data_IF_932625288947
#
_entry.id   IF_932625288947
#
_cell.length_a   1.000
_cell.length_b   1.000
_cell.length_c   1.000
_cell.angle_alpha   90.00
_cell.angle_beta   90.00
_cell.angle_gamma   90.00
#
_symmetry.space_group_name_H-M   'P 1'
#
loop_
_entity.id
_entity.type
_entity.pdbx_description
1 polymer ?
#
# COMPACT_ATOMS: atom_id res chain seq x y z
N UNK A 1 -2.94 32.74 -3.51
CA UNK A 1 -1.96 32.11 -3.75
C UNK A 1 -1.41 30.92 -2.52
N UNK A 2 -1.15 30.30 -2.93
CA UNK A 2 -0.88 29.09 -1.39
C UNK A 2 0.20 29.15 -0.60
N UNK A 3 -0.19 29.36 0.55
CA UNK A 3 0.56 29.08 2.32
C UNK A 3 0.76 28.17 2.24
N UNK A 4 2.00 28.41 3.47
CA UNK A 4 2.82 27.98 4.61
C UNK A 4 2.05 27.75 5.39
N UNK A 5 2.82 27.08 6.88
CA UNK A 5 2.57 28.11 8.22
C UNK A 5 3.18 28.64 8.43
N UNK A 6 4.52 28.87 7.88
CA UNK A 6 5.45 30.10 8.13
C UNK A 6 4.55 31.01 7.41
N UNK A 7 4.09 31.49 6.48
CA UNK A 7 2.95 32.77 6.03
C UNK A 7 2.43 32.69 6.76
N UNK A 8 1.42 32.42 7.23
CA UNK A 8 0.11 32.14 8.23
C UNK A 8 1.01 32.94 9.38
N UNK A 9 2.35 32.36 9.94
CA UNK A 9 2.87 33.13 11.23
C UNK A 9 3.42 34.67 10.95
N UNK A 10 3.60 35.00 9.46
CA UNK A 10 3.93 36.27 9.24
C UNK A 10 2.56 37.23 9.47
N UNK A 11 1.99 36.26 8.86
CA UNK A 11 0.74 37.32 8.82
C UNK A 11 -0.25 37.62 10.08
N UNK A 12 -0.09 37.03 11.16
CA UNK A 12 -0.18 36.80 12.39
C UNK A 12 0.06 37.51 13.24
N UNK A 13 1.74 38.18 12.89
CA UNK A 13 2.28 39.03 13.53
C UNK A 13 1.85 40.42 12.67
N UNK A 14 1.51 40.69 11.97
CA UNK A 14 1.18 41.92 10.80
C UNK A 14 -0.11 42.27 11.03
N UNK A 15 -1.03 41.43 11.78
CA UNK A 15 -2.51 41.51 11.67
C UNK A 15 -3.29 41.18 12.97
N UNK A 16 -3.97 41.65 13.74
CA UNK A 16 -4.81 41.30 15.13
C UNK A 16 -6.47 40.83 14.91
N UNK A 17 -6.25 41.31 13.52
CA UNK A 17 -7.67 40.35 12.83
C UNK A 17 -7.73 39.38 12.35
N UNK A 18 -9.35 38.59 12.35
CA UNK A 18 -9.05 36.88 11.91
C UNK A 18 -8.30 36.77 10.01
N UNK A 19 -7.98 36.13 9.98
CA UNK A 19 -7.13 35.50 8.87
C UNK A 19 -7.78 34.35 8.41
N UNK A 20 -8.31 34.39 7.15
CA UNK A 20 -8.72 33.27 6.19
C UNK A 20 -7.99 32.62 5.38
N UNK A 21 -7.75 31.18 5.33
CA UNK A 21 -7.29 31.31 4.28
C UNK A 21 -7.88 30.25 2.91
N UNK A 22 -7.25 30.66 2.04
CA UNK A 22 -8.26 29.98 0.63
C UNK A 22 -7.12 28.62 -0.04
N UNK A 23 -6.02 28.90 0.46
CA UNK A 23 -5.28 27.63 -0.20
C UNK A 23 -3.81 27.48 1.15
N UNK A 24 -3.74 26.01 1.31
CA UNK A 24 -2.55 25.74 1.94
C UNK A 24 -2.02 24.87 1.81
N UNK A 25 -0.61 24.20 1.82
CA UNK A 25 0.34 23.39 1.42
C UNK A 25 1.37 23.31 2.66
N UNK A 26 0.97 22.15 3.09
CA UNK A 26 2.14 22.14 4.44
C UNK A 26 2.28 20.21 4.63
N UNK A 27 2.89 20.01 5.70
CA UNK A 27 3.21 18.65 6.48
C UNK A 27 1.74 18.62 7.30
N UNK A 28 1.48 17.34 7.45
CA UNK A 28 0.18 16.87 8.59
C UNK A 28 0.64 18.01 9.78
N UNK A 29 1.82 18.33 10.50
CA UNK A 29 2.01 18.65 12.08
C UNK A 29 2.12 20.06 11.69
N UNK A 30 2.04 21.13 11.12
CA UNK A 30 1.74 22.03 10.46
C UNK A 30 0.86 22.70 10.49
N UNK A 31 0.42 21.44 9.71
CA UNK A 31 -1.46 21.99 8.82
C UNK A 31 -2.33 21.93 10.49
N UNK A 32 -1.62 20.80 11.60
CA UNK A 32 -2.62 20.95 13.02
C UNK A 32 -2.57 22.21 13.56
N UNK A 33 -1.34 22.69 13.68
CA UNK A 33 -0.46 23.51 14.09
C UNK A 33 -1.63 24.91 13.89
N UNK A 34 -1.71 25.06 12.71
CA UNK A 34 -2.30 26.61 12.03
C UNK A 34 -3.81 26.40 12.32
N UNK A 35 -4.56 24.55 11.90
CA UNK A 35 -5.75 24.78 12.71
C UNK A 35 -6.22 25.10 14.13
N UNK A 36 -4.97 24.99 14.93
CA UNK A 36 -5.23 25.14 16.48
C UNK A 36 -5.16 26.79 16.60
N UNK A 37 -4.71 27.62 15.57
CA UNK A 37 -4.86 28.93 15.78
C UNK A 37 -6.07 29.50 15.95
N UNK A 38 -6.60 30.39 16.79
CA UNK A 38 -8.07 31.12 16.86
C UNK A 38 -8.37 31.98 15.97
N UNK A 39 -7.51 32.62 15.93
CA UNK A 39 -7.60 33.78 14.94
C UNK A 39 -7.23 33.40 13.42
N UNK A 40 -7.19 32.10 12.81
CA UNK A 40 -7.20 31.46 11.48
C UNK A 40 -8.21 30.37 11.03
N UNK A 41 -8.67 31.03 10.39
CA UNK A 41 -9.67 29.79 9.35
C UNK A 41 -9.24 29.29 8.31
N UNK A 42 -9.36 27.41 8.29
CA UNK A 42 -9.44 26.77 7.24
C UNK A 42 -10.48 26.13 6.61
N UNK A 43 -11.37 26.77 7.34
CA UNK A 43 -12.57 26.11 6.83
C UNK A 43 -13.67 26.16 5.32
N UNK A 44 -12.74 27.35 4.84
CA UNK A 44 -13.28 27.73 2.80
C UNK A 44 -11.76 27.01 2.05
N UNK A 45 -10.75 26.32 3.12
CA UNK A 45 -9.31 26.17 2.41
C UNK A 45 -9.21 24.77 1.41
N UNK A 46 -8.50 25.08 0.63
CA UNK A 46 -8.50 24.30 -0.44
C UNK A 46 -6.60 23.26 0.03
N UNK A 47 -6.66 22.45 1.16
CA UNK A 47 -5.13 21.78 1.22
C UNK A 47 -4.66 20.95 0.92
N UNK A 48 -3.32 20.75 0.79
CA UNK A 48 -2.38 20.33 0.14
C UNK A 48 -1.14 19.78 1.32
N UNK A 49 -1.82 18.29 1.29
CA UNK A 49 -1.07 17.75 2.19
C UNK A 49 0.39 17.08 1.76
N UNK A 50 1.93 17.43 2.21
CA UNK A 50 3.03 17.28 1.57
C UNK A 50 4.06 15.92 1.94
N UNK A 51 3.14 15.37 3.41
CA UNK A 51 4.27 14.03 4.35
C UNK A 51 3.30 12.97 3.45
N UNK A 52 3.58 11.84 4.74
CA UNK A 52 2.82 10.40 4.50
C UNK A 52 1.79 11.05 5.06
N UNK A 53 0.74 10.38 4.66
CA UNK A 53 -0.42 9.87 5.75
C UNK A 53 -1.36 8.77 5.71
N UNK A 54 -2.11 8.37 6.99
CA UNK A 54 -2.50 7.11 7.29
C UNK A 54 -4.56 7.81 6.65
N UNK A 55 -5.43 6.95 6.99
CA UNK A 55 -6.95 7.49 6.86
C UNK A 55 -7.39 8.12 7.94
N UNK A 56 -6.37 8.15 9.09
CA UNK A 56 -6.95 8.63 10.36
C UNK A 56 -6.29 10.04 10.33
N UNK A 57 -5.13 10.19 10.13
CA UNK A 57 -4.54 11.60 9.94
C UNK A 57 -5.30 12.31 8.66
N UNK A 58 -5.56 11.69 7.11
CA UNK A 58 -6.06 12.12 6.05
C UNK A 58 -7.80 12.76 6.96
N UNK A 59 -8.26 11.88 7.13
CA UNK A 59 -9.54 12.07 8.23
C UNK A 59 -10.14 13.75 9.18
N UNK A 60 -8.77 13.46 9.99
CA UNK A 60 -8.55 14.54 10.29
C UNK A 60 -8.51 16.01 10.22
N UNK A 61 -7.13 15.98 9.34
CA UNK A 61 -7.12 17.20 8.44
C UNK A 61 -8.12 17.33 7.24
N UNK A 62 -8.63 16.41 7.01
CA UNK A 62 -10.22 17.02 6.01
C UNK A 62 -11.78 17.51 7.41
N UNK A 63 -11.67 17.38 8.43
CA UNK A 63 -12.13 17.82 9.16
C UNK A 63 -12.14 19.23 9.68
N UNK A 64 -11.03 19.72 8.88
CA UNK A 64 -10.62 20.85 9.07
C UNK A 64 -11.26 22.45 7.74
N UNK A 65 -11.36 21.34 7.03
CA UNK A 65 -11.89 21.90 6.08
C UNK A 65 -13.46 21.56 5.76
N UNK A 66 -14.16 22.77 6.07
CA UNK A 66 -15.84 22.48 6.04
C UNK A 66 -16.67 22.81 5.34
N UNK A 67 -16.31 23.54 4.12
CA UNK A 67 -17.34 24.15 2.99
C UNK A 67 -17.38 23.20 1.63
N UNK A 68 -18.42 23.21 0.99
CA UNK A 68 -18.73 22.60 0.42
C UNK A 68 -17.77 22.69 -1.02
N UNK A 69 -17.16 22.54 -1.72
CA UNK A 69 -16.50 22.49 -2.95
C UNK A 69 -15.09 22.43 -2.97
N UNK A 70 -14.43 22.55 -1.25
CA UNK A 70 -12.80 22.63 -0.77
C UNK A 70 -12.59 21.13 -1.17
N UNK A 71 -11.11 20.67 -1.01
CA UNK A 71 -10.51 19.96 -1.59
C UNK A 71 -9.26 19.64 -0.05
N UNK A 72 -9.42 17.87 0.02
CA UNK A 72 -7.59 17.73 0.90
C UNK A 72 -7.09 16.96 -0.25
N UNK A 73 -5.70 16.91 -1.20
CA UNK A 73 -4.89 17.12 -2.03
C UNK A 73 -4.04 15.75 -1.04
N UNK A 74 -3.99 14.69 -1.19
CA UNK A 74 -2.53 14.41 -0.55
C UNK A 74 -1.68 14.01 -1.39
N UNK A 75 -0.51 13.94 -1.08
CA UNK A 75 0.57 13.41 -2.01
C UNK A 75 1.46 12.11 -1.68
N UNK A 76 1.53 11.93 -0.49
CA UNK A 76 1.67 10.20 -0.12
C UNK A 76 0.73 10.14 0.70
N UNK A 77 0.01 8.17 0.76
CA UNK A 77 -0.60 7.52 1.45
C UNK A 77 0.44 6.00 1.96
N UNK A 78 0.00 5.68 3.75
CA UNK A 78 0.42 4.52 4.11
C UNK A 78 -0.64 4.26 5.04
N UNK A 79 -0.88 3.11 4.54
CA UNK A 79 -2.12 2.53 4.92
C UNK A 79 -2.16 0.93 4.55
N UNK A 80 -3.41 0.20 5.25
CA UNK A 80 -3.97 -1.25 4.63
C UNK A 80 -4.84 -0.91 3.09
N UNK A 81 -5.16 -1.51 2.65
CA UNK A 81 -5.87 -1.43 1.05
C UNK A 81 -7.15 -0.97 1.49
N UNK A 82 -7.78 -1.68 2.54
CA UNK A 82 -9.07 -1.52 3.08
C UNK A 82 -8.93 0.27 3.32
N UNK A 83 -8.19 0.92 4.16
CA UNK A 83 -8.09 2.14 4.63
C UNK A 83 -8.50 3.00 3.46
N UNK A 84 -7.13 2.45 2.17
CA UNK A 84 -6.57 3.33 1.09
C UNK A 84 -7.71 3.25 -0.04
N UNK A 85 -8.87 2.37 -0.01
CA UNK A 85 -9.99 2.60 -0.69
C UNK A 85 -11.20 3.19 0.21
N UNK A 86 -11.23 3.20 1.30
CA UNK A 86 -12.14 3.98 1.98
C UNK A 86 -11.66 5.55 2.18
N UNK A 87 -10.59 5.95 1.96
CA UNK A 87 -9.67 7.60 1.61
C UNK A 87 -10.07 7.61 -0.30
N UNK A 88 -10.30 6.94 -0.98
CA UNK A 88 -10.77 7.26 -2.63
C UNK A 88 -12.11 7.38 -2.45
N UNK A 89 -12.95 6.99 -1.70
CA UNK A 89 -14.71 7.27 -1.69
C UNK A 89 -14.68 8.30 -0.68
N UNK A 90 -13.82 8.85 -0.25
CA UNK A 90 -13.90 10.08 1.01
C UNK A 90 -14.14 11.10 0.23
N UNK A 91 -15.70 11.89 -0.44
CA UNK A 91 -15.76 13.05 -0.73
C UNK A 91 -14.40 14.05 -0.50
N UNK A 92 -13.97 15.26 -1.19
CA UNK A 92 -13.27 16.22 -1.08
C UNK A 92 -11.84 15.86 -1.05
N UNK A 93 -11.33 14.46 -1.03
CA UNK A 93 -10.14 13.56 -0.74
C UNK A 93 -9.56 13.14 -2.08
N UNK A 94 -8.17 14.11 -2.54
CA UNK A 94 -8.09 13.60 -3.86
C UNK A 94 -6.74 13.10 -3.71
N UNK A 95 -6.17 11.81 -4.41
CA UNK A 95 -5.35 11.43 -4.12
C UNK A 95 -4.51 10.93 -5.74
N UNK A 96 -5.54 11.34 -6.68
CA UNK A 96 -4.94 10.97 -8.11
C UNK A 96 -3.57 11.04 -8.36
N UNK A 97 -2.72 12.29 -7.52
CA UNK A 97 -0.92 12.01 -7.84
C UNK A 97 -0.67 11.70 -6.61
N UNK A 98 -0.73 10.82 -5.58
CA UNK A 98 -0.75 10.56 -4.52
C UNK A 98 0.42 9.24 -4.77
N UNK A 99 1.76 9.42 -3.85
CA UNK A 99 2.37 7.83 -4.31
C UNK A 99 1.26 7.06 -2.91
N UNK A 100 1.10 5.62 -3.76
CA UNK A 100 0.77 4.95 -2.40
C UNK A 100 1.43 3.65 -1.98
N UNK A 101 1.97 3.62 -0.59
CA UNK A 101 2.38 2.56 0.16
C UNK A 101 1.39 1.35 1.02
N UNK A 102 1.35 0.34 0.43
CA UNK A 102 0.56 -0.82 1.50
C UNK A 102 1.26 -1.25 2.41
N UNK A 103 0.08 -1.31 3.65
CA UNK A 103 1.28 -2.05 5.18
C UNK A 103 0.98 -3.54 4.91
N UNK A 104 1.68 -4.25 5.52
CA UNK A 104 1.46 -5.37 6.30
C UNK A 104 0.33 -5.96 6.81
N UNK A 105 -0.09 -5.03 7.74
CA UNK A 105 -1.53 -5.27 7.86
C UNK A 105 -2.86 -6.01 7.23
N UNK A 106 -3.14 -6.26 6.23
CA UNK A 106 -3.65 -6.64 5.20
C UNK A 106 -2.83 -7.00 3.85
N UNK A 107 -2.82 -8.29 3.51
CA UNK A 107 -2.24 -8.52 2.49
C UNK A 107 -3.10 -8.17 0.98
N UNK A 108 -2.52 -8.07 0.29
CA UNK A 108 -3.41 -7.35 -1.50
C UNK A 108 -3.22 -8.83 -1.96
N UNK A 109 -4.45 -8.53 -2.93
CA UNK A 109 -4.78 -9.79 -4.07
C UNK A 109 -4.18 -8.89 -5.59
N UNK A 110 -4.55 -9.55 -6.77
CA UNK A 110 -3.90 -8.87 -7.84
C UNK A 110 -5.51 -7.67 -8.25
N UNK A 111 -6.24 -8.02 -7.84
CA UNK A 111 -7.56 -6.96 -7.78
C UNK A 111 -7.42 -5.99 -6.90
N UNK A 112 -6.74 -6.11 -5.71
CA UNK A 112 -6.91 -4.64 -4.90
C UNK A 112 -5.72 -4.27 -5.75
N UNK A 113 -4.72 -4.59 -6.18
CA UNK A 113 -3.28 -4.01 -6.91
C UNK A 113 -3.80 -3.11 -8.15
N UNK A 114 -4.76 -4.02 -9.20
CA UNK A 114 -5.18 -3.12 -9.64
C UNK A 114 -6.42 -1.94 -9.51
N UNK A 115 -6.57 -1.82 -8.23
CA UNK A 115 -7.94 -0.77 -7.83
C UNK A 115 -6.52 -0.14 -7.50
N UNK A 116 -5.46 0.18 -6.45
CA UNK A 116 -4.49 0.50 -6.45
C UNK A 116 -4.11 1.78 -7.42
N UNK A 117 -3.80 0.88 -9.01
CA UNK A 117 -3.07 1.35 -9.52
C UNK A 117 -4.19 2.90 -10.29
N UNK A 118 -5.04 2.05 -10.56
CA UNK A 118 -6.74 2.94 -10.64
C UNK A 118 -6.67 4.03 -9.94
N UNK A 119 -6.36 4.47 -8.68
CA UNK A 119 -6.35 5.55 -7.39
C UNK A 119 -5.22 6.51 -7.64
N UNK A 120 -4.36 6.30 -8.42
CA UNK A 120 -3.21 7.34 -8.85
C UNK A 120 -2.20 7.42 -9.96
N UNK A 121 -1.99 8.01 -10.25
CA UNK A 121 -1.17 8.09 -11.34
C UNK A 121 0.36 8.27 -10.47
N UNK A 122 0.69 8.20 -9.76
CA UNK A 122 1.89 8.28 -8.87
C UNK A 122 1.99 6.27 -8.75
N UNK A 123 2.94 6.39 -8.24
CA UNK A 123 3.82 5.05 -7.90
C UNK A 123 3.14 4.05 -6.71
N UNK A 124 2.71 2.84 -7.15
CA UNK A 124 1.94 2.26 -5.57
C UNK A 124 3.61 1.12 -5.64
N UNK A 125 3.39 1.09 -4.17
CA UNK A 125 4.43 -0.01 -3.51
C UNK A 125 3.30 -1.26 -2.52
N UNK A 126 4.06 -2.42 -2.72
CA UNK A 126 3.14 -3.36 -2.15
C UNK A 126 3.77 -3.73 -1.58
N UNK A 127 3.36 -3.97 -0.11
CA UNK A 127 4.25 -5.29 0.86
C UNK A 127 4.02 -6.48 1.10
N UNK A 128 2.56 -6.83 1.36
CA UNK A 128 2.49 -8.24 1.18
C UNK A 128 1.46 -8.30 -0.04
N UNK A 129 1.36 -9.59 -0.40
CA UNK A 129 0.83 -10.03 -1.34
C UNK A 129 0.08 -11.28 -0.96
N UNK A 130 -1.01 -12.14 -1.40
CA UNK A 130 -1.20 -13.23 -1.29
C UNK A 130 -2.75 -13.54 -2.66
N UNK A 131 -2.29 -14.11 -3.17
CA UNK A 131 -3.33 -14.76 -4.49
C UNK A 131 -2.68 -15.92 -4.83
N UNK A 132 -3.08 -16.96 -5.70
CA UNK A 132 -2.52 -17.50 -6.82
C UNK A 132 -1.08 -17.51 -7.47
N UNK A 133 -1.10 -18.20 -7.77
CA UNK A 133 0.01 -18.20 -8.49
C UNK A 133 0.44 -17.40 -9.52
N UNK A 134 -0.86 -17.56 -10.85
CA UNK A 134 -0.74 -16.83 -12.04
C UNK A 134 -1.54 -15.65 -11.54
N UNK A 135 -2.36 -15.25 -10.79
CA UNK A 135 -2.16 -13.66 -10.27
C UNK A 135 -1.29 -13.07 -9.90
N UNK A 136 -0.29 -13.58 -8.41
CA UNK A 136 0.94 -12.62 -8.27
C UNK A 136 1.99 -12.95 -9.87
N UNK A 137 1.98 -13.76 -10.65
CA UNK A 137 2.71 -13.49 -11.82
C UNK A 137 2.27 -11.99 -12.40
N UNK A 138 0.89 -12.06 -12.83
CA UNK A 138 0.12 -10.92 -13.54
C UNK A 138 0.62 -9.60 -12.89
N UNK A 139 0.98 -9.59 -11.52
CA UNK A 139 1.30 -8.46 -10.37
C UNK A 139 2.25 -8.24 -10.94
N UNK A 140 2.91 -8.85 -10.92
CA UNK A 140 4.99 -8.90 -11.24
C UNK A 140 5.21 -8.57 -12.99
N UNK A 141 4.60 -8.88 -13.73
CA UNK A 141 3.95 -8.45 -15.16
C UNK A 141 3.59 -6.70 -15.41
N UNK A 142 2.67 -6.33 -13.96
CA UNK A 142 2.56 -4.98 -14.38
C UNK A 142 3.53 -4.13 -14.16
N UNK A 143 3.79 -3.32 -15.11
CA UNK A 143 5.31 -2.11 -15.23
C UNK A 143 5.97 -1.90 -13.59
N UNK A 144 6.86 -2.04 -13.83
CA UNK A 144 7.60 -1.66 -12.09
C UNK A 144 7.75 -0.37 -12.03
N UNK A 145 7.70 0.66 -12.91
CA UNK A 145 7.45 2.18 -12.99
C UNK A 145 6.18 2.46 -11.56
N UNK A 146 4.76 1.45 -12.16
CA UNK A 146 3.54 1.60 -11.58
C UNK A 146 3.71 1.50 -10.16
N UNK A 147 3.80 -0.30 -10.45
CA UNK A 147 3.86 -1.15 -8.77
C UNK A 147 4.92 -1.64 -8.79
N UNK A 148 5.21 -1.62 -7.50
CA UNK A 148 6.69 -2.04 -6.68
C UNK A 148 6.20 -3.02 -5.65
N UNK A 149 7.00 -4.00 -6.24
CA UNK A 149 6.88 -5.19 -5.26
C UNK A 149 7.41 -6.11 -4.95
N UNK A 150 8.83 -5.27 -5.11
CA UNK A 150 10.43 -5.62 -4.86
C UNK A 150 11.00 -6.06 -3.57
N UNK A 151 10.23 -5.50 -2.56
CA UNK A 151 10.70 -6.10 -1.66
C UNK A 151 9.22 -7.21 -0.23
N UNK A 152 8.45 -7.28 -1.23
CA UNK A 152 6.77 -7.30 -0.71
C UNK A 152 7.00 -9.17 -0.48
N UNK A 153 6.33 -9.47 0.94
CA UNK A 153 5.93 -10.85 1.30
C UNK A 153 4.91 -11.18 0.25
N UNK A 154 5.27 -12.45 -0.23
CA UNK A 154 4.50 -12.97 -1.22
C UNK A 154 3.67 -14.59 -0.38
N UNK A 155 2.77 -14.59 -0.62
CA UNK A 155 1.91 -15.91 -0.16
C UNK A 155 1.10 -16.78 -0.98
N UNK A 156 1.34 -18.23 -1.62
CA UNK A 156 0.72 -18.11 -2.98
C UNK A 156 -0.27 -19.08 -2.59
N UNK A 157 -1.48 -19.51 -2.92
CA UNK A 157 -2.70 -19.72 -2.00
C UNK A 157 -3.37 -20.98 -2.91
N UNK A 158 -2.79 -21.28 -4.18
CA UNK A 158 -2.95 -22.62 -4.76
C UNK A 158 -1.96 -23.59 -4.63
N UNK A 159 -2.50 -24.79 -5.15
CA UNK A 159 -1.33 -26.18 -4.94
C UNK A 159 -0.08 -25.46 -5.90
N UNK A 160 0.97 -25.63 -5.82
CA UNK A 160 2.46 -25.48 -6.83
C UNK A 160 3.15 -27.20 -6.89
N UNK A 161 3.80 -27.38 -7.89
CA UNK A 161 4.14 -28.40 -8.07
C UNK A 161 6.00 -28.14 -7.98
N UNK A 162 6.80 -28.89 -7.87
CA UNK A 162 8.57 -28.51 -7.50
C UNK A 162 8.82 -27.97 -9.01
N UNK A 163 7.86 -28.71 -10.51
CA UNK A 163 8.28 -27.97 -11.38
C UNK A 163 7.86 -26.12 -11.32
N UNK A 164 6.59 -25.82 -11.00
CA UNK A 164 6.06 -24.62 -11.02
C UNK A 164 7.13 -23.76 -9.62
N UNK A 165 6.87 -24.55 -8.45
CA UNK A 165 8.35 -23.85 -7.09
C UNK A 165 9.44 -23.48 -8.41
N UNK A 166 10.28 -24.39 -8.73
CA UNK A 166 11.41 -23.85 -9.40
C UNK A 166 11.57 -22.74 -10.37
N UNK A 167 10.62 -22.81 -11.10
CA UNK A 167 10.15 -21.71 -12.19
C UNK A 167 9.83 -20.49 -11.47
N UNK A 168 8.72 -20.68 -10.62
CA UNK A 168 8.08 -19.55 -9.53
C UNK A 168 9.57 -18.60 -8.80
N UNK A 169 9.94 -19.92 -7.97
CA UNK A 169 10.77 -19.49 -6.89
C UNK A 169 12.27 -18.66 -8.03
N UNK A 170 12.39 -18.75 -8.73
CA UNK A 170 13.47 -18.48 -10.02
C UNK A 170 12.97 -17.23 -10.14
N UNK A 171 11.86 -17.23 -10.46
CA UNK A 171 11.23 -16.29 -11.25
C UNK A 171 10.52 -14.72 -10.25
N UNK A 172 9.68 -15.54 -8.70
CA UNK A 172 9.50 -14.73 -8.00
C UNK A 172 10.87 -14.41 -6.91
N UNK A 173 11.65 -14.62 -6.71
CA UNK A 173 12.74 -14.55 -6.15
C UNK A 173 13.73 -13.22 -6.93
N UNK A 174 13.20 -13.06 -8.31
CA UNK A 174 13.63 -11.98 -9.27
C UNK A 174 12.55 -10.87 -8.92
N UNK A 175 11.45 -11.25 -8.67
CA UNK A 175 10.32 -10.41 -8.49
C UNK A 175 10.54 -9.50 -6.97
N UNK A 176 10.50 -10.17 -5.85
CA UNK A 176 11.08 -9.48 -4.51
C UNK A 176 11.98 -10.12 -4.05
N UNK A 177 12.06 -9.00 -3.00
CA UNK A 177 13.27 -9.82 -1.82
C UNK A 177 12.87 -10.20 -0.75
N UNK A 178 11.69 -10.29 -0.83
CA UNK A 178 10.59 -10.57 0.49
C UNK A 178 10.62 -12.18 0.38
N UNK A 179 10.40 -12.65 1.75
CA UNK A 179 9.80 -13.92 1.69
C UNK A 179 8.49 -14.65 1.02
N UNK A 180 8.76 -15.97 0.07
CA UNK A 180 7.98 -16.44 -0.88
C UNK A 180 6.98 -17.75 0.26
N UNK A 181 6.23 -17.52 0.55
CA UNK A 181 5.22 -18.44 1.08
C UNK A 181 4.11 -19.52 0.86
N UNK A 182 4.25 -20.80 0.30
CA UNK A 182 3.66 -21.82 -0.17
C UNK A 182 2.88 -22.23 0.91
N UNK A 183 1.58 -22.05 0.50
CA UNK A 183 0.47 -22.83 1.61
C UNK A 183 -0.05 -24.20 1.11
N UNK A 184 0.33 -24.70 0.24
CA UNK A 184 -0.27 -25.60 -0.57
C UNK A 184 0.59 -26.48 -1.62
N UNK A 185 1.52 -27.65 -1.69
CA UNK A 185 2.20 -28.46 -2.39
C UNK A 185 1.54 -29.57 -2.70
N UNK A 186 1.50 -29.88 -3.88
CA UNK A 186 1.13 -31.57 -4.39
C UNK A 186 2.17 -31.83 -5.65
N UNK A 187 2.39 -32.73 -5.55
CA UNK A 187 3.77 -33.64 -5.94
C UNK A 187 4.02 -35.04 -5.70
N UNK A 188 5.02 -35.84 -6.46
CA UNK A 188 5.43 -36.98 -6.28
C UNK A 188 6.20 -36.84 -4.96
N UNK A 189 6.55 -37.78 -4.08
CA UNK A 189 7.11 -37.77 -2.84
C UNK A 189 8.53 -37.29 -3.28
N UNK A 190 9.33 -37.75 -3.85
CA UNK A 190 10.81 -37.55 -4.16
C UNK A 190 10.94 -35.62 -4.56
N UNK A 191 10.11 -35.49 -5.26
CA UNK A 191 9.94 -33.99 -5.71
C UNK A 191 9.58 -33.34 -4.18
N UNK A 192 8.53 -33.37 -3.23
CA UNK A 192 8.47 -32.73 -2.18
C UNK A 192 9.56 -32.62 -1.02
N UNK A 193 10.23 -33.83 -1.58
CA UNK A 193 11.42 -33.74 -0.41
C UNK A 193 12.58 -32.86 -1.35
N UNK A 194 12.89 -32.70 -2.56
CA UNK A 194 13.39 -31.34 -2.96
C UNK A 194 13.10 -30.20 -2.93
N UNK A 195 11.55 -30.02 -2.79
CA UNK A 195 10.91 -28.43 -2.39
C UNK A 195 11.46 -28.21 -0.99
N UNK A 196 10.73 -29.33 -0.08
CA UNK A 196 12.02 -29.47 1.22
C UNK A 196 13.01 -28.85 1.66
N UNK A 197 14.00 -29.41 0.15
CA UNK A 197 15.48 -29.10 0.81
C UNK A 197 15.48 -27.23 0.43
N UNK A 198 14.34 -26.58 -0.24
CA UNK A 198 14.67 -25.33 -0.86
C UNK A 198 14.01 -24.83 0.14
N UNK A 199 13.57 -24.95 0.84
CA UNK A 199 13.45 -24.37 2.24
C UNK A 199 14.02 -23.62 3.03
N UNK A 200 14.44 -22.72 2.90
CA UNK A 200 15.46 -21.45 3.33
C UNK A 200 14.46 -19.79 3.83
N UNK A 201 15.67 -19.14 3.83
CA UNK A 201 14.95 -17.56 4.17
C UNK A 201 14.44 -17.13 3.40
N UNK A 202 14.55 -17.81 1.99
CA UNK A 202 13.43 -17.06 0.76
C UNK A 202 12.22 -17.58 0.54
N UNK A 203 12.02 -18.84 0.86
CA UNK A 203 10.86 -19.62 0.88
C UNK A 203 10.60 -20.54 2.21
N UNK A 204 8.89 -20.24 2.14
CA UNK A 204 8.60 -20.81 3.38
C UNK A 204 7.39 -22.35 3.38
N UNK A 205 7.62 -23.27 2.95
CA UNK A 205 6.45 -24.37 3.03
C UNK A 205 6.57 -24.93 4.41
N UNK A 206 6.99 -24.79 5.73
CA UNK A 206 6.64 -24.91 6.67
C UNK A 206 5.50 -25.05 7.32
N UNK A 207 4.15 -24.12 6.91
CA UNK A 207 2.74 -24.84 7.32
C UNK A 207 2.19 -24.63 6.13
N UNK A 208 2.93 -25.39 4.87
CA UNK A 208 1.71 -25.86 3.72
C UNK A 208 1.34 -27.15 3.80
N UNK A 209 0.16 -27.29 3.42
CA UNK A 209 -0.52 -28.69 3.05
C UNK A 209 0.04 -28.90 2.07
N UNK A 210 0.45 -30.58 2.37
CA UNK A 210 1.21 -31.16 0.98
C UNK A 210 0.52 -32.50 0.81
N UNK A 211 0.52 -32.65 -0.27
CA UNK A 211 -0.08 -33.91 -1.21
C UNK A 211 0.58 -34.39 -1.79
N UNK A 212 0.87 -35.60 -1.43
CA UNK A 212 1.91 -36.89 -2.27
C UNK A 212 0.83 -37.91 -3.50
N UNK A 213 1.01 -37.26 -4.58
CA UNK A 213 0.42 -37.51 -5.49
C UNK A 213 1.16 -39.10 -6.00
N UNK A 214 1.81 -39.73 -5.79
CA UNK A 214 2.60 -41.15 -6.24
C UNK A 214 2.16 -42.48 -4.91
N UNK A 215 2.35 -43.39 -5.34
CA UNK A 215 1.59 -44.63 -4.71
C UNK A 215 3.07 -44.74 -3.46
N UNK A 216 2.87 -44.51 -2.08
CA UNK A 216 3.17 -44.49 -1.01
C UNK A 216 3.45 -46.27 -0.40
N UNK A 217 4.36 -46.83 -0.04
CA UNK A 217 4.55 -47.63 0.31
C UNK A 217 5.07 -47.98 2.07
N UNK A 218 4.59 -48.44 3.23
CA UNK A 218 5.16 -48.61 4.05
C UNK A 218 6.92 -48.33 4.26
N UNK A 219 7.33 -48.98 3.21
CA UNK A 219 8.60 -49.03 3.12
C UNK A 219 9.47 -47.75 2.86
N UNK A 220 8.74 -46.84 3.05
CA UNK A 220 8.94 -45.71 1.79
C UNK A 220 8.69 -44.15 3.47
#
# INVERSE_FOLDING_TARGET
SVVDKTKVDDLRTDTTGNITVDSISDNKTNLGLVNAFTDVSLAAANISVTDVVTLAQANTIHAYNTAAGTTVTLSSVSDAFSNVETLQGTAGVVMTGATITTTTAEAVTKANVTDLNNFTTAKVTVTSVQDSRSNVSDIAAINNAEVDMSAAAVTITDAVTLAQANTDVGNLNSLTTGKVTLNKVEDGRANVTTLAAIDNDDVDMSAAAVTITDAVTLAQ
#
